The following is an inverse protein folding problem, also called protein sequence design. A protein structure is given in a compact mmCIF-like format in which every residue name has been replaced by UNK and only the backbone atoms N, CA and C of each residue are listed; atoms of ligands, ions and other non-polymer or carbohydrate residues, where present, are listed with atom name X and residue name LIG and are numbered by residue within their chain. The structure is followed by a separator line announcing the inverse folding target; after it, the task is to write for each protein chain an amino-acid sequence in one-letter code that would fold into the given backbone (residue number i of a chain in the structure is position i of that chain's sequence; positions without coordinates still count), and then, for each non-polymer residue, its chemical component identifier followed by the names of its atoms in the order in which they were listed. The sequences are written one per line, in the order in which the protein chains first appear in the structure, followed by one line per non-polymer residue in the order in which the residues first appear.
data_IF_228743884162
#
_entry.id   IF_228743884162
#
_cell.length_a   1.000
_cell.length_b   1.000
_cell.length_c   1.000
_cell.angle_alpha   90.00
_cell.angle_beta   90.00
_cell.angle_gamma   90.00
#
_symmetry.space_group_name_H-M   'P 1'
#
loop_
_entity.id
_entity.type
_entity.pdbx_description
1 polymer ?
#
# COMPACT_ATOMS: atom_id res chain seq x y z
N UNK A 1 -9.18 3.81 11.93
CA UNK A 1 -8.99 2.87 13.09
C UNK A 1 -9.26 1.60 12.87
N UNK A 2 -10.24 1.15 12.56
CA UNK A 2 -10.08 -0.04 12.50
C UNK A 2 -9.10 -1.03 11.67
N UNK A 3 -9.35 -0.29 10.82
CA UNK A 3 -8.19 -0.80 9.32
C UNK A 3 -6.11 -0.90 10.53
N UNK A 4 -6.14 0.31 11.24
CA UNK A 4 -4.75 0.16 12.00
C UNK A 4 -5.02 -1.04 13.52
N UNK A 5 -6.25 -1.35 13.77
CA UNK A 5 -6.19 -1.93 14.49
C UNK A 5 -6.21 -3.27 14.39
N UNK A 6 -6.35 -3.40 12.75
CA UNK A 6 -6.46 -4.79 12.03
C UNK A 6 -4.98 -5.34 12.08
N UNK A 7 -4.13 -4.34 11.69
CA UNK A 7 -2.79 -4.16 11.34
C UNK A 7 -1.90 -4.29 12.64
N UNK A 8 -2.29 -3.76 13.63
CA UNK A 8 -1.60 -4.00 15.34
C UNK A 8 -2.02 -5.33 15.55
N UNK A 9 -2.80 -5.64 15.44
CA UNK A 9 -3.01 -7.24 15.83
C UNK A 9 -2.79 -8.00 14.83
N UNK A 10 -2.46 -8.30 13.64
CA UNK A 10 -1.60 -8.70 13.10
C UNK A 10 -0.15 -8.78 13.31
N UNK A 11 0.51 -7.41 13.28
CA UNK A 11 1.88 -7.15 13.86
C UNK A 11 2.14 -7.97 15.38
N UNK A 12 1.52 -8.00 16.26
CA UNK A 12 1.47 -8.37 17.73
C UNK A 12 1.24 -10.37 17.60
N UNK A 13 0.46 -10.86 16.19
CA UNK A 13 0.15 -12.32 16.43
C UNK A 13 1.37 -12.67 14.87
N UNK A 14 1.96 -12.14 14.37
CA UNK A 14 2.81 -12.10 13.31
C UNK A 14 3.62 -13.30 13.97
N UNK A 15 3.49 -15.11 13.57
CA UNK A 15 4.70 -15.68 14.03
C UNK A 15 5.62 -15.52 13.70
N UNK A 16 7.51 -15.22 14.63
CA UNK A 16 8.29 -14.82 13.70
C UNK A 16 8.52 -16.06 12.97
N UNK A 17 8.78 -15.19 11.18
CA UNK A 17 8.63 -16.44 10.24
C UNK A 17 9.90 -17.09 10.38
N UNK A 18 10.15 -17.95 10.70
CA UNK A 18 11.45 -18.73 10.45
C UNK A 18 11.29 -19.29 8.89
N UNK A 19 10.46 -19.27 8.12
CA UNK A 19 9.77 -20.33 7.28
C UNK A 19 10.05 -19.71 6.21
N UNK A 20 10.61 -18.37 5.75
CA UNK A 20 10.70 -17.86 4.30
C UNK A 20 12.08 -18.35 3.58
N UNK A 21 13.51 -17.92 4.36
CA UNK A 21 14.61 -18.71 4.27
C UNK A 21 16.13 -18.66 5.57
N UNK A 22 16.00 -19.90 5.82
CA UNK A 22 17.34 -20.36 6.32
C UNK A 22 18.97 -19.85 5.57
N UNK A 23 18.76 -19.18 4.40
CA UNK A 23 19.61 -18.51 3.84
C UNK A 23 20.36 -17.18 3.82
N UNK A 24 19.32 -16.13 4.90
CA UNK A 24 19.86 -15.08 5.19
C UNK A 24 20.11 -15.01 6.91
N UNK A 25 21.26 -15.54 7.32
CA UNK A 25 22.11 -15.82 8.28
C UNK A 25 22.84 -14.09 8.02
N UNK A 26 21.91 -13.76 8.70
CA UNK A 26 22.95 -12.06 9.38
C UNK A 26 21.39 -11.06 9.54
N UNK A 27 20.16 -11.00 8.73
CA UNK A 27 18.97 -9.92 8.42
C UNK A 27 18.42 -9.74 10.93
N UNK A 28 18.53 -8.63 10.51
CA UNK A 28 17.70 -7.87 12.01
C UNK A 28 16.13 -9.04 11.96
N UNK A 29 15.96 -9.68 12.72
CA UNK A 29 14.71 -10.28 12.75
C UNK A 29 13.27 -9.19 12.59
N UNK A 30 13.68 -8.30 13.04
CA UNK A 30 12.45 -6.85 13.61
C UNK A 30 12.48 -6.60 11.76
N UNK A 31 13.77 -6.17 11.39
CA UNK A 31 13.83 -5.31 9.92
C UNK A 31 12.54 -6.35 9.14
N UNK A 32 13.18 -7.43 8.70
CA UNK A 32 12.00 -8.19 8.11
C UNK A 32 10.62 -8.45 8.46
N UNK A 33 10.49 -8.38 10.11
CA UNK A 33 8.75 -8.25 10.15
C UNK A 33 8.57 -7.24 9.84
N UNK A 34 8.89 -5.66 10.20
CA UNK A 34 8.46 -4.63 9.37
C UNK A 34 7.91 -4.40 8.25
N UNK A 35 9.07 -4.87 7.22
CA UNK A 35 9.06 -5.10 5.64
C UNK A 35 7.92 -5.91 5.00
N UNK A 36 7.59 -6.86 5.88
CA UNK A 36 6.19 -7.54 5.82
C UNK A 36 5.16 -7.31 5.86
N UNK A 37 5.06 -6.17 7.29
CA UNK A 37 4.02 -5.61 7.70
C UNK A 37 3.38 -4.51 6.29
N UNK A 38 4.60 -3.87 6.06
CA UNK A 38 4.31 -2.73 4.89
C UNK A 38 4.01 -3.43 3.57
N UNK A 39 4.75 -4.67 3.68
CA UNK A 39 3.77 -5.81 1.86
C UNK A 39 2.36 -5.83 2.40
N UNK A 40 2.11 -6.30 3.44
CA UNK A 40 0.60 -6.90 3.95
C UNK A 40 0.18 -5.46 3.78
N UNK A 41 0.25 -3.85 4.41
CA UNK A 41 -0.78 -2.99 4.44
C UNK A 41 -0.69 -2.28 3.31
N UNK A 42 0.35 -2.78 2.16
CA UNK A 42 0.15 -2.05 0.60
C UNK A 42 -0.84 -3.26 0.20
N UNK A 43 -0.61 -4.68 0.80
CA UNK A 43 -2.08 -5.34 -0.37
C UNK A 43 -3.06 -5.05 0.05
N UNK A 44 -3.23 -4.75 1.00
CA UNK A 44 -4.51 -4.29 1.85
C UNK A 44 -5.34 -2.66 0.85
N UNK A 45 -4.52 -2.17 0.82
CA UNK A 45 -4.97 -1.02 0.23
C UNK A 45 -5.14 -0.79 -0.96
N UNK A 46 -4.35 -1.85 -1.75
CA UNK A 46 -4.54 -2.34 -3.40
C UNK A 46 -5.84 -2.71 -4.06
N UNK A 47 -6.10 -2.74 -2.50
CA UNK A 47 -7.63 -3.59 -2.79
C UNK A 47 -8.75 -2.73 -2.92
N UNK A 48 -8.97 -2.19 -2.25
CA UNK A 48 -10.00 -0.27 -2.83
C UNK A 48 -9.41 0.15 -3.18
N UNK A 49 -8.17 0.63 -3.74
CA UNK A 49 -7.98 1.39 -4.99
C UNK A 49 -8.55 0.68 -6.31
N UNK A 50 -8.39 -0.68 -6.70
CA UNK A 50 -8.70 -1.17 -7.35
C UNK A 50 -10.14 -1.76 -7.45
N UNK A 51 -11.45 -1.61 -6.49
CA UNK A 51 -12.46 -1.71 -6.23
C UNK A 51 -13.49 -0.37 -6.52
N UNK A 52 -12.54 0.76 -6.11
CA UNK A 52 -13.23 2.46 -6.47
C UNK A 52 -12.73 2.42 -8.14
N UNK A 53 -11.68 2.14 -8.44
CA UNK A 53 -11.30 1.98 -9.86
C UNK A 53 -12.58 1.34 -11.02
N UNK A 54 -12.41 0.03 -10.38
CA UNK A 54 -13.58 -0.99 -11.13
C UNK A 54 -15.56 -0.52 -11.04
N UNK A 55 -15.63 0.56 -9.60
CA UNK A 55 -16.97 1.27 -9.01
C UNK A 55 -16.91 2.46 -10.19
N UNK A 56 -16.08 3.04 -10.48
CA UNK A 56 -15.82 3.91 -11.51
C UNK A 56 -16.22 4.05 -12.60
N UNK A 57 -15.59 3.00 -13.10
CA UNK A 57 -15.62 2.32 -14.56
C UNK A 57 -17.07 2.02 -14.56
N UNK A 58 -18.12 1.20 -13.81
CA UNK A 58 -19.12 1.05 -13.84
C UNK A 58 -20.36 2.01 -13.23
N UNK A 59 -19.91 2.81 -13.50
CA UNK A 59 -20.89 4.02 -13.51
C UNK A 59 -20.83 4.53 -14.98
N UNK A 60 -22.09 5.25 -15.61
CA UNK A 60 -22.43 5.75 -16.59
C UNK A 60 -21.56 6.76 -16.84
N UNK A 61 -20.46 6.99 -16.52
CA UNK A 61 -19.48 7.94 -16.53
C UNK A 61 -17.84 7.65 -16.89
N UNK A 62 -17.30 6.94 -18.03
CA UNK A 62 -16.34 6.39 -18.31
C UNK A 62 -15.23 7.69 -18.19
N UNK A 63 -15.08 8.76 -18.41
CA UNK A 63 -14.40 9.93 -18.33
C UNK A 63 -13.62 10.23 -16.43
N UNK A 64 -14.56 9.75 -15.24
CA UNK A 64 -14.45 9.98 -14.57
C UNK A 64 -13.51 8.73 -14.00
N UNK A 65 -13.97 6.97 -14.08
CA UNK A 65 -13.60 6.24 -14.38
C UNK A 65 -11.90 6.33 -14.58
N UNK A 66 -11.83 7.10 -15.71
CA UNK A 66 -10.04 7.40 -16.87
C UNK A 66 -9.37 8.29 -15.48
N UNK A 67 -10.44 9.07 -14.90
CA UNK A 67 -9.41 9.75 -14.21
C UNK A 67 -8.82 9.48 -12.75
N UNK A 68 -10.22 8.59 -12.22
CA UNK A 68 -9.66 7.78 -10.95
C UNK A 68 -8.25 6.69 -11.63
N UNK A 69 -8.30 5.97 -12.06
CA UNK A 69 -7.42 5.05 -12.91
C UNK A 69 -6.20 5.64 -12.76
N UNK A 70 -5.92 6.84 -13.71
CA UNK A 70 -4.77 7.75 -13.72
C UNK A 70 -4.28 8.63 -12.64
N UNK A 71 -5.26 8.97 -11.43
CA UNK A 71 -4.95 9.31 -10.43
C UNK A 71 -4.10 8.24 -9.27
N UNK A 72 -4.91 6.61 -9.12
CA UNK A 72 -4.09 5.88 -8.62
C UNK A 72 -3.12 4.99 -9.11
N UNK A 73 -2.96 5.15 -10.57
CA UNK A 73 -1.42 4.45 -11.27
C UNK A 73 -0.35 5.40 -10.90
N UNK A 74 -0.85 6.71 -10.61
CA UNK A 74 0.61 7.46 -10.71
C UNK A 74 1.21 7.23 -9.00
N UNK A 75 0.36 6.97 -8.21
CA UNK A 75 1.07 7.06 -6.48
C UNK A 75 1.01 5.23 -6.63
N UNK A 76 0.81 4.78 -7.53
CA UNK A 76 1.10 2.81 -7.30
C UNK A 76 2.43 2.72 -8.04
N UNK A 77 2.58 3.31 -9.01
CA UNK A 77 4.16 3.47 -9.60
C UNK A 77 5.11 3.95 -8.47
N UNK A 78 5.37 4.64 -7.19
CA UNK A 78 6.21 5.00 -6.39
C UNK A 78 6.15 4.32 -5.02
N UNK A 79 4.78 3.34 -5.04
CA UNK A 79 4.75 2.62 -4.09
C UNK A 79 4.90 1.23 -4.61
N UNK A 80 5.03 0.89 -5.81
CA UNK A 80 5.58 -0.51 -6.02
C UNK A 80 7.09 -0.11 -6.07
N UNK A 81 7.71 0.46 -6.37
CA UNK A 81 9.16 0.94 -5.78
C UNK A 81 9.36 0.65 -4.26
N UNK A 82 8.66 1.24 -3.83
CA UNK A 82 9.23 1.42 -2.39
C UNK A 82 8.65 -0.06 -1.82
N UNK A 83 8.08 -0.86 -2.41
CA UNK A 83 8.13 -2.41 -1.96
C UNK A 83 9.06 -2.75 -2.48
N UNK A 84 9.44 -2.91 -3.90
CA UNK A 84 10.93 -3.33 -4.50
C UNK A 84 12.00 -3.46 -3.49
N UNK A 85 12.33 -2.18 -3.40
CA UNK A 85 13.57 -1.60 -2.75
C UNK A 85 13.61 -1.87 -1.63
N UNK A 86 12.73 -1.75 -0.15
CA UNK A 86 12.68 -2.60 1.05
C UNK A 86 13.54 -3.80 0.95
N UNK A 87 12.48 -4.45 0.17
CA UNK A 87 12.82 -5.98 -0.24
C UNK A 87 14.73 -5.99 -0.53
N UNK A 88 15.16 -5.25 -1.91
CA UNK A 88 16.61 -5.59 -1.80
C UNK A 88 17.46 -5.08 -1.22
N UNK A 89 17.10 -3.98 -0.28
CA UNK A 89 18.26 -3.68 0.53
C UNK A 89 17.75 -4.41 2.19
N UNK A 90 17.07 -5.57 2.40
CA UNK A 90 16.96 -6.42 2.90
C UNK A 90 18.18 -7.77 2.77
N UNK A 91 18.73 -7.67 1.35
CA UNK A 91 19.44 -8.82 0.85
C UNK A 91 18.25 -9.43 -0.01
N UNK A 92 17.00 -9.82 -0.12
CA UNK A 92 16.75 -9.95 -1.64
C UNK A 92 17.19 -9.68 -2.79
N UNK A 93 16.89 -10.92 -3.50
CA UNK A 93 17.29 -10.48 -5.07
C UNK A 93 16.26 -9.42 -5.55
N UNK A 94 16.96 -8.80 -6.32
CA UNK A 94 16.22 -7.39 -7.32
C UNK A 94 14.85 -8.44 -8.05
N UNK A 95 14.74 -9.73 -8.56
CA UNK A 95 13.78 -10.79 -9.23
C UNK A 95 12.50 -11.15 -8.66
N UNK A 96 13.51 -11.08 -7.14
CA UNK A 96 11.97 -12.09 -6.06
C UNK A 96 11.18 -10.51 -5.72
N UNK A 97 12.03 -9.74 -5.21
CA UNK A 97 11.56 -8.01 -4.98
C UNK A 97 10.30 -7.53 -5.67
N UNK A 98 11.11 -7.52 -7.01
CA UNK A 98 9.74 -7.13 -8.86
C UNK A 98 8.78 -8.24 -8.61
N UNK A 99 8.86 -9.58 -8.72
CA UNK A 99 7.65 -10.59 -8.42
C UNK A 99 6.46 -10.27 -7.38
N UNK A 100 7.58 -9.60 -6.03
CA UNK A 100 6.25 -9.50 -4.90
C UNK A 100 5.73 -8.09 -5.04
N UNK A 101 6.70 -7.24 -5.73
CA UNK A 101 5.61 -6.01 -5.91
C UNK A 101 4.92 -5.72 -7.07
N UNK A 102 5.02 -6.82 -8.11
CA UNK A 102 4.06 -7.12 -9.01
C UNK A 102 2.76 -7.79 -8.14
N UNK A 103 3.31 -8.78 -7.37
CA UNK A 103 1.94 -9.62 -6.67
C UNK A 103 1.17 -8.48 -5.67
N UNK A 104 1.43 -7.64 -5.11
CA UNK A 104 0.99 -6.86 -4.67
C UNK A 104 0.16 -5.52 -5.35
N UNK A 105 0.91 -5.38 -6.29
CA UNK A 105 0.04 -4.73 -7.58
C UNK A 105 -0.80 -5.37 -8.37
N UNK A 106 -0.94 -6.78 -8.41
CA UNK A 106 -2.13 -7.61 -9.48
C UNK A 106 -3.03 -7.73 -8.11
N UNK A 107 -3.23 -7.13 -7.20
CA UNK A 107 -4.73 -7.12 -6.68
C UNK A 107 -5.72 -6.03 -6.75
N UNK A 108 -5.37 -5.18 -7.57
CA UNK A 108 -5.57 -3.60 -8.37
C UNK A 108 -7.10 -4.32 -8.86
N UNK A 109 -6.11 -5.29 -10.20
CA UNK A 109 -7.10 -5.55 -10.82
C UNK A 109 -8.13 -6.45 -10.66
N UNK A 110 -8.13 -7.50 -9.32
CA UNK A 110 -9.11 -8.02 -9.19
C UNK A 110 -9.89 -7.61 -8.11
N UNK A 111 -9.39 -6.52 -7.27
CA UNK A 111 -10.78 -5.37 -6.77
C UNK A 111 -11.35 -4.97 -7.75
N UNK A 112 -10.58 -3.91 -8.94
CA UNK A 112 -11.42 -3.65 -9.88
C UNK A 112 -12.78 -4.23 -11.12
N UNK A 113 -12.35 -5.68 -10.98
CA UNK A 113 -13.28 -6.85 -11.60
C UNK A 113 -14.44 -6.74 -10.83
N UNK A 114 -14.19 -7.09 -9.29
CA UNK A 114 -15.56 -7.01 -8.26
C UNK A 114 -16.03 -5.76 -8.14
N UNK A 115 -15.53 -4.49 -8.43
CA UNK A 115 -16.13 -3.24 -8.04
C UNK A 115 -16.77 -2.81 -9.06
N UNK A 116 -16.56 -3.53 -10.68
CA UNK A 116 -17.12 -2.74 -11.72
C UNK A 116 -18.23 -3.73 -12.16
N UNK A 117 -17.75 -5.21 -11.63
CA UNK A 117 -19.23 -6.28 -11.49
C UNK A 117 -20.65 -6.51 -10.43
N UNK A 118 -19.87 -5.58 -9.53
CA UNK A 118 -21.05 -4.95 -7.84
C UNK A 118 -21.05 -3.93 -7.76
N UNK A 119 -20.96 -3.26 -8.63
CA UNK A 119 -21.69 -1.26 -8.89
C UNK A 119 -22.30 -1.06 -7.26
N UNK A 120 -23.70 -2.15 -7.66
CA UNK A 120 -25.10 -1.34 -6.60
C UNK A 120 -24.30 -2.49 -5.28
N UNK A 121 -23.41 -3.01 -4.77
CA UNK A 121 -23.01 -3.28 -3.40
C UNK A 121 -22.44 -2.53 -2.95
N UNK A 122 -20.52 -2.50 -3.69
CA UNK A 122 -19.64 -1.87 -3.17
C UNK A 122 -19.57 -0.24 -3.37
N UNK A 123 -20.82 0.54 -4.29
CA UNK A 123 -20.76 1.69 -4.49
C UNK A 123 -21.20 2.47 -2.81
N UNK A 124 -22.08 2.10 -2.55
CA UNK A 124 -22.21 2.71 -0.94
C UNK A 124 -21.40 2.33 0.44
N UNK A 125 -20.73 1.61 0.17
CA UNK A 125 -19.64 0.81 1.19
C UNK A 125 -18.18 1.35 0.84
N UNK A 126 -17.76 2.22 -0.46
CA UNK A 126 -16.65 2.40 -0.96
C UNK A 126 -15.74 2.82 0.32
N UNK A 127 -16.63 4.03 0.74
CA UNK A 127 -16.46 4.81 1.81
C UNK A 127 -15.76 4.42 3.23
N UNK A 128 -16.40 3.36 3.90
CA UNK A 128 -15.95 2.06 5.08
C UNK A 128 -14.50 1.52 4.40
N UNK A 129 -14.94 1.02 3.02
CA UNK A 129 -13.63 -0.29 2.70
C UNK A 129 -12.69 0.72 2.31
N UNK A 130 -12.40 2.14 1.98
CA UNK A 130 -11.28 3.17 1.56
C UNK A 130 -10.88 3.61 3.16
N UNK A 131 -11.94 3.90 4.08
CA UNK A 131 -11.53 4.33 5.63
C UNK A 131 -10.68 3.62 6.21
N UNK A 132 -10.66 1.87 5.73
CA UNK A 132 -10.46 1.06 6.46
C UNK A 132 -8.84 0.62 6.03
N UNK A 133 -8.45 1.16 4.94
CA UNK A 133 -7.59 0.76 4.17
C UNK A 133 -6.78 1.83 4.58
N UNK A 134 -7.30 3.16 4.34
CA UNK A 134 -6.39 4.65 5.33
C UNK A 134 -6.04 4.05 6.38
N UNK A 135 -6.70 3.46 7.21
CA UNK A 135 -6.67 3.58 8.86
C UNK A 135 -5.11 2.66 8.70
N UNK A 136 -5.41 1.50 8.03
CA UNK A 136 -4.32 0.24 7.89
C UNK A 136 -2.75 1.19 7.67
N UNK A 137 -2.83 1.98 6.29
CA UNK A 137 -1.43 2.66 6.33
C UNK A 137 -1.37 3.96 6.91
N UNK A 138 -1.90 4.57 7.88
CA UNK A 138 -1.69 5.11 8.52
C UNK A 138 -0.90 4.88 9.88
N UNK A 139 -1.41 3.30 10.15
CA UNK A 139 -0.57 2.79 11.16
C UNK A 139 0.81 2.36 10.30
N UNK A 140 1.35 1.74 9.56
CA UNK A 140 2.26 1.37 9.50
C UNK A 140 3.28 2.65 9.07
N UNK A 141 2.43 3.55 8.26
CA UNK A 141 3.39 5.11 8.39
C UNK A 141 4.10 5.52 9.63
N UNK A 142 2.82 5.18 10.29
CA UNK A 142 3.52 5.78 11.89
C UNK A 142 4.86 4.83 12.45
N UNK A 143 4.12 3.81 12.45
CA UNK A 143 5.02 2.76 13.53
C UNK A 143 6.12 1.92 12.33
N UNK A 144 6.25 2.12 11.02
CA UNK A 144 7.39 1.74 10.58
C UNK A 144 8.13 2.52 10.09
N UNK A 145 7.46 3.17 8.68
CA UNK A 145 8.22 4.64 7.80
C UNK A 145 8.38 5.55 8.15
N UNK A 146 8.05 5.95 9.06
CA UNK A 146 9.07 7.37 10.58
C UNK A 146 9.72 6.76 10.94
N UNK A 147 9.42 6.02 11.69
CA UNK A 147 10.59 5.83 12.83
C UNK A 147 11.95 4.97 11.61
N UNK A 148 12.00 4.48 11.22
CA UNK A 148 12.75 4.06 10.02
C UNK A 148 13.83 5.10 9.61
N UNK A 149 12.93 5.98 8.86
CA UNK A 149 13.59 7.08 8.36
C UNK A 149 14.68 7.58 9.41
N UNK A 150 13.97 8.12 10.49
CA UNK A 150 14.34 9.08 11.69
C UNK A 150 15.94 8.01 12.19
N UNK A 151 15.82 6.71 12.39
CA UNK A 151 16.61 5.71 12.74
C UNK A 151 18.03 5.94 12.08
N UNK A 152 18.02 6.26 11.05
CA UNK A 152 19.12 6.29 10.04
C UNK A 152 19.89 7.71 9.07
N UNK A 153 19.25 8.70 10.45
CA UNK A 153 19.99 10.05 10.09
C UNK A 153 19.36 10.69 8.88
N UNK A 154 17.72 10.45 8.10
CA UNK A 154 17.19 11.08 7.56
C UNK A 154 16.05 11.77 7.84
N UNK A 155 16.05 11.96 8.84
CA UNK A 155 14.86 13.01 9.77
C UNK A 155 13.81 13.82 8.75
N UNK A 156 14.90 14.98 8.40
CA UNK A 156 15.03 16.08 7.82
C UNK A 156 13.90 15.69 6.36
N UNK A 157 14.86 14.72 5.73
CA UNK A 157 15.10 14.70 4.03
C UNK A 157 13.34 13.94 4.27
N UNK A 158 13.50 12.73 5.19
CA UNK A 158 11.91 11.80 5.46
C UNK A 158 10.96 13.08 5.25
N UNK A 159 11.01 13.60 6.45
CA UNK A 159 9.52 14.84 6.55
C UNK A 159 9.47 15.77 5.38
N UNK A 160 10.12 16.49 4.49
CA UNK A 160 10.26 17.15 3.78
C UNK A 160 9.27 16.13 2.58
N UNK A 161 10.29 14.96 2.12
CA UNK A 161 9.40 13.66 1.54
C UNK A 161 7.57 13.92 1.92
N UNK A 162 7.50 13.22 2.81
CA UNK A 162 5.96 13.48 3.18
C UNK A 162 5.78 14.41 2.91
N UNK A 163 5.83 15.66 3.42
CA UNK A 163 5.11 17.16 3.20
C UNK A 163 4.71 17.01 1.35
N UNK A 164 5.73 17.11 0.62
CA UNK A 164 5.61 17.36 -0.47
C UNK A 164 5.42 16.07 -1.33
N UNK A 165 5.40 14.91 -0.76
CA UNK A 165 4.47 13.82 -1.27
C UNK A 165 2.60 14.56 -0.74
N UNK A 166 2.78 14.43 0.29
CA UNK A 166 1.25 14.69 0.66
C UNK A 166 0.51 16.18 -0.50
N UNK A 167 1.25 17.04 -0.55
CA UNK A 167 0.78 18.13 -1.09
C UNK A 167 0.47 17.62 -2.83
N UNK A 168 1.29 16.86 -3.14
CA UNK A 168 1.32 16.32 -4.83
C UNK A 168 -0.30 15.43 -4.42
N UNK A 169 -0.36 14.37 -3.67
CA UNK A 169 -1.52 13.60 -3.73
C UNK A 169 -2.59 14.89 -3.40
N UNK A 170 -2.44 15.53 -2.87
CA UNK A 170 -4.00 16.65 -2.60
C UNK A 170 -4.31 16.96 -3.82
N UNK A 171 -3.23 17.83 -4.08
CA UNK A 171 -3.17 18.57 -5.85
C UNK A 171 -3.87 17.29 -6.46
N UNK A 172 -3.16 16.54 -6.63
CA UNK A 172 -3.80 15.23 -8.18
C UNK A 172 -5.54 14.77 -7.31
N UNK A 173 -5.39 14.89 -6.14
CA UNK A 173 -6.91 14.59 -5.60
C UNK A 173 -7.74 15.72 -6.18
N UNK A 174 -7.68 17.02 -5.91
CA UNK A 174 -8.49 17.98 -6.39
C UNK A 174 -8.67 18.39 -7.66
N UNK A 175 -7.67 17.81 -8.30
CA UNK A 175 -7.52 17.96 -9.76
C UNK A 175 -8.51 16.95 -10.62
N UNK A 176 -8.39 15.48 -10.30
CA UNK A 176 -8.16 13.97 -10.60
C UNK A 176 -10.19 13.50 -10.38
N UNK A 177 -10.07 14.52 -9.07
CA UNK A 177 -11.58 14.15 -8.06
C UNK A 177 -12.77 15.33 -8.64
#
# INVERSE_FOLDING_TARGET
LLGGIFLDIIDKHSPHMHLIDKRVEGTNTDSLKKIWLFIIAITIHNFPEGMATGVAFGTDNIANGITIALGIGLQNMPEGLAVALSLVREGYSTKYAFWIALATGLVEPLGAFLGFGLVSVFQPLLGFILAFAGGAMLFVISDEIIPETHSNGYERQATYGIMIGFVIMMILDITLG
#
